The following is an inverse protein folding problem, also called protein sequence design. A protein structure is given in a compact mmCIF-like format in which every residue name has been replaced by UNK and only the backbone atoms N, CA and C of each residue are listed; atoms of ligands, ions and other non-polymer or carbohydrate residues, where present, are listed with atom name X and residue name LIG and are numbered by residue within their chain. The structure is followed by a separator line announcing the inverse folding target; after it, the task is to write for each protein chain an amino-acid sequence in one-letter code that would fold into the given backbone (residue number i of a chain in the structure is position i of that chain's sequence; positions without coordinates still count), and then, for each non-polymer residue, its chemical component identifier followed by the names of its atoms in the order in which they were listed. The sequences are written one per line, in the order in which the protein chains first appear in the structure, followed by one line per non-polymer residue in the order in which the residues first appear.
data_IF_573109512911
#
_entry.id   IF_573109512911
#
_cell.length_a   1.000
_cell.length_b   1.000
_cell.length_c   1.000
_cell.angle_alpha   90.00
_cell.angle_beta   90.00
_cell.angle_gamma   90.00
#
_symmetry.space_group_name_H-M   'P 1'
#
loop_
_entity.id
_entity.type
_entity.pdbx_description
1 polymer ?
#
# COMPACT_ATOMS: atom_id res chain seq x y z
N UNK A 1 50.85 -30.77 -2.44
CA UNK A 1 49.90 -30.24 -3.36
C UNK A 1 48.84 -30.31 -3.26
N UNK A 2 47.65 -29.25 -2.55
CA UNK A 2 46.42 -29.49 -1.84
C UNK A 2 45.46 -28.15 -1.65
N UNK A 3 45.86 -27.01 -2.10
CA UNK A 3 45.52 -26.10 -1.74
C UNK A 3 44.33 -25.13 -2.99
N UNK A 4 43.89 -26.15 -4.09
CA UNK A 4 43.19 -25.43 -5.27
C UNK A 4 41.87 -25.68 -5.18
N UNK A 5 41.28 -26.59 -4.49
CA UNK A 5 39.73 -27.41 -4.74
C UNK A 5 38.98 -26.74 -3.50
N UNK A 6 39.20 -26.23 -2.07
CA UNK A 6 38.51 -25.53 -1.71
C UNK A 6 37.96 -24.22 -1.98
N UNK A 7 38.89 -23.71 -3.30
CA UNK A 7 38.18 -22.06 -3.47
C UNK A 7 37.34 -21.85 -4.14
N UNK A 8 37.06 -23.03 -5.54
CA UNK A 8 35.94 -22.93 -6.52
C UNK A 8 34.85 -23.39 -5.70
N UNK A 9 34.34 -24.29 -4.76
CA UNK A 9 33.33 -24.86 -4.25
C UNK A 9 32.42 -23.67 -3.25
N UNK A 10 33.01 -22.79 -2.41
CA UNK A 10 32.72 -21.55 -1.93
C UNK A 10 32.16 -20.43 -2.56
N UNK A 11 32.71 -20.20 -4.07
CA UNK A 11 32.21 -19.17 -5.23
C UNK A 11 30.67 -19.63 -6.07
N UNK A 12 30.86 -21.19 -5.94
CA UNK A 12 29.58 -21.92 -6.68
C UNK A 12 28.32 -21.65 -6.02
N UNK A 13 28.61 -21.65 -4.64
CA UNK A 13 27.82 -21.69 -3.28
C UNK A 13 27.04 -20.46 -2.85
N UNK A 14 27.88 -19.45 -3.31
CA UNK A 14 27.31 -17.68 -3.08
C UNK A 14 26.60 -17.31 -4.57
N UNK A 15 27.17 -17.72 -5.88
CA UNK A 15 26.40 -17.18 -6.78
C UNK A 15 24.74 -17.92 -7.08
N UNK A 16 24.91 -19.17 -6.42
CA UNK A 16 22.99 -19.76 -6.39
C UNK A 16 22.50 -19.24 -5.37
N UNK A 17 23.23 -18.46 -4.11
CA UNK A 17 22.51 -17.40 -3.35
C UNK A 17 22.08 -16.18 -3.54
N UNK A 18 22.67 -15.61 -4.49
CA UNK A 18 22.66 -14.17 -5.24
C UNK A 18 21.41 -14.33 -6.50
N UNK A 19 21.40 -15.25 -7.41
CA UNK A 19 20.59 -15.94 -7.84
C UNK A 19 18.81 -16.12 -7.31
N UNK A 20 18.99 -16.96 -6.33
CA UNK A 20 17.81 -17.03 -5.64
C UNK A 20 17.36 -15.57 -5.13
N UNK A 21 17.96 -14.63 -4.60
CA UNK A 21 17.59 -13.29 -4.29
C UNK A 21 17.18 -12.37 -5.58
N UNK A 22 17.35 -12.99 -6.07
CA UNK A 22 17.04 -11.91 -7.29
C UNK A 22 15.55 -12.49 -8.08
N UNK A 23 15.40 -13.48 -8.22
CA UNK A 23 14.14 -14.22 -8.41
C UNK A 23 13.07 -13.89 -7.34
N UNK A 24 13.20 -13.57 -6.19
CA UNK A 24 12.08 -12.60 -5.43
C UNK A 24 11.37 -11.55 -5.39
N UNK A 25 12.16 -10.49 -6.15
CA UNK A 25 11.64 -9.83 -6.15
C UNK A 25 10.61 -9.35 -7.67
N UNK A 26 9.58 -9.98 -7.70
CA UNK A 26 8.76 -9.42 -8.19
C UNK A 26 8.07 -8.35 -7.94
N UNK A 27 8.74 -7.31 -8.63
CA UNK A 27 7.99 -5.99 -9.14
C UNK A 27 6.76 -6.49 -9.42
N UNK A 28 5.78 -6.16 -8.38
CA UNK A 28 4.18 -6.37 -8.47
C UNK A 28 4.39 -5.14 -9.81
N UNK A 29 3.93 -5.03 -10.57
CA UNK A 29 3.49 -4.63 -11.76
C UNK A 29 2.21 -3.58 -11.17
N UNK A 30 2.99 -2.46 -10.97
CA UNK A 30 2.21 -1.64 -9.75
C UNK A 30 0.85 -1.16 -10.93
N UNK A 31 -0.02 -1.91 -10.98
CA UNK A 31 -1.47 -1.82 -11.86
C UNK A 31 -1.41 -0.82 -11.14
N UNK A 32 -1.98 0.78 -12.36
CA UNK A 32 -2.14 1.87 -11.70
C UNK A 32 -3.78 1.76 -12.09
N UNK A 33 -4.35 0.91 -11.12
CA UNK A 33 -6.01 0.89 -10.93
C UNK A 33 -6.22 1.97 -10.99
N UNK A 34 -7.38 3.08 -11.23
CA UNK A 34 -7.91 4.09 -11.16
C UNK A 34 -9.39 3.85 -10.43
N UNK A 35 -10.43 4.09 -9.46
CA UNK A 35 -11.43 3.65 -8.92
C UNK A 35 -12.32 5.14 -9.19
N UNK A 36 -13.09 5.35 -9.63
CA UNK A 36 -13.56 6.29 -9.61
C UNK A 36 -15.31 6.50 -9.04
N UNK A 37 -15.94 7.40 -8.43
CA UNK A 37 -17.41 6.90 -7.96
C UNK A 37 -17.95 8.65 -8.78
N UNK A 38 -19.29 8.41 -9.49
CA UNK A 38 -19.90 9.36 -9.68
C UNK A 38 -21.92 9.41 -9.33
N UNK A 39 -22.04 10.37 -8.40
CA UNK A 39 -23.02 10.88 -8.24
C UNK A 39 -23.57 12.39 -8.27
N UNK A 40 -24.69 12.16 -8.97
CA UNK A 40 -25.68 13.68 -9.74
C UNK A 40 -24.37 14.41 -9.81
N UNK A 41 -23.90 14.04 -11.41
CA UNK A 41 -23.03 14.89 -12.18
C UNK A 41 -21.59 15.22 -11.42
N UNK A 42 -21.10 14.84 -10.17
CA UNK A 42 -19.80 15.06 -9.28
C UNK A 42 -19.31 13.78 -9.51
N UNK A 43 -17.63 13.66 -9.92
CA UNK A 43 -16.69 12.54 -9.77
C UNK A 43 -15.94 12.78 -8.83
N UNK A 44 -15.65 11.32 -8.27
CA UNK A 44 -14.79 11.39 -6.90
C UNK A 44 -13.72 10.07 -7.64
N UNK A 45 -12.67 10.55 -7.10
CA UNK A 45 -11.11 9.46 -7.28
C UNK A 45 -10.85 8.73 -5.95
N UNK A 46 -10.83 7.60 -5.70
CA UNK A 46 -10.57 6.96 -4.14
C UNK A 46 -9.28 7.63 -4.02
N UNK A 47 -7.95 8.39 -4.64
CA UNK A 47 -6.67 8.74 -4.08
C UNK A 47 -7.14 10.17 -3.43
N UNK A 48 -8.24 10.92 -3.82
CA UNK A 48 -8.38 11.68 -3.24
C UNK A 48 -8.80 11.80 -1.79
N UNK A 49 -9.85 10.89 -2.01
CA UNK A 49 -10.64 10.09 -0.84
C UNK A 49 -9.58 9.23 1.05
N UNK A 50 -9.10 9.06 -0.20
CA UNK A 50 -7.56 8.25 0.33
C UNK A 50 -6.64 9.70 1.39
N UNK A 51 -6.03 10.24 0.36
CA UNK A 51 -5.49 11.44 0.87
C UNK A 51 -5.84 12.10 1.81
N UNK A 52 -7.03 13.01 1.87
CA UNK A 52 -8.03 13.28 2.64
C UNK A 52 -8.20 12.52 4.25
N UNK A 53 -8.25 11.02 4.04
CA UNK A 53 -8.22 10.10 5.22
C UNK A 53 -6.62 10.25 6.00
N UNK A 54 -5.65 10.36 4.74
CA UNK A 54 -4.32 10.27 5.53
C UNK A 54 -3.82 11.78 6.22
N UNK A 55 -4.53 12.46 5.57
CA UNK A 55 -4.68 13.91 6.20
C UNK A 55 -5.10 14.01 7.59
N UNK A 56 -6.42 14.12 8.10
CA UNK A 56 -7.49 13.66 9.01
C UNK A 56 -6.46 13.08 9.96
N UNK A 57 -5.78 11.59 9.53
CA UNK A 57 -5.32 10.89 10.64
C UNK A 57 -3.95 11.48 11.24
N UNK A 58 -3.34 12.15 10.36
CA UNK A 58 -2.19 12.99 10.68
C UNK A 58 -2.38 14.19 11.30
N UNK A 59 -3.56 14.90 10.92
CA UNK A 59 -4.03 16.26 11.86
C UNK A 59 -4.44 15.63 13.47
N UNK A 60 -5.33 14.23 13.86
CA UNK A 60 -5.38 13.76 14.66
C UNK A 60 -4.31 13.00 15.62
N UNK A 61 -2.77 13.22 15.35
CA UNK A 61 -1.59 12.84 16.13
C UNK A 61 -1.26 11.81 15.62
N UNK A 62 -2.17 11.06 15.19
CA UNK A 62 -1.88 9.64 14.55
C UNK A 62 -0.72 9.59 13.61
N UNK A 63 0.36 8.04 13.61
CA UNK A 63 1.30 7.96 12.36
C UNK A 63 0.80 7.39 11.51
N UNK A 64 1.78 7.72 10.00
CA UNK A 64 1.06 6.71 8.98
C UNK A 64 1.46 5.45 9.17
N UNK A 65 2.67 5.04 9.83
CA UNK A 65 3.51 3.96 10.30
C UNK A 65 1.74 2.77 11.00
N UNK A 66 1.34 3.48 11.84
CA UNK A 66 0.09 2.78 12.78
C UNK A 66 -1.11 2.71 11.71
N UNK A 67 -1.29 3.63 10.57
CA UNK A 67 -2.27 3.13 9.06
C UNK A 67 -1.57 1.20 8.69
N UNK A 68 -2.68 0.43 8.76
CA UNK A 68 -2.17 -0.66 8.52
C UNK A 68 -3.55 -1.22 7.94
N UNK A 69 -4.54 -1.62 7.98
CA UNK A 69 -6.24 -1.62 7.08
C UNK A 69 -6.49 -0.01 7.43
N UNK A 70 -7.17 0.06 6.02
CA UNK A 70 -8.55 1.04 5.39
C UNK A 70 -9.52 1.15 4.86
N UNK A 71 -10.89 0.58 5.37
CA UNK A 71 -11.77 0.53 4.51
C UNK A 71 -12.53 1.56 4.11
N UNK A 72 -13.32 1.96 2.90
CA UNK A 72 -13.53 3.24 3.02
C UNK A 72 -14.76 2.60 1.98
N UNK A 73 -16.01 3.38 2.74
CA UNK A 73 -17.57 3.27 2.06
C UNK A 73 -17.72 4.99 1.81
N UNK A 74 -18.07 4.53 0.54
CA UNK A 74 -18.88 6.24 0.02
C UNK A 74 -20.01 6.14 0.08
N UNK A 75 -20.88 6.94 0.92
CA UNK A 75 -22.23 7.26 0.85
C UNK A 75 -22.58 8.02 -0.20
N UNK A 76 -22.78 8.34 -1.55
CA UNK A 76 -22.85 9.49 -1.91
C UNK A 76 -23.90 10.19 -1.88
N UNK A 77 -25.03 9.94 -1.15
CA UNK A 77 -26.74 10.12 -0.84
C UNK A 77 -26.04 11.15 0.72
N UNK A 78 -25.32 10.56 1.24
CA UNK A 78 -25.22 11.33 2.20
C UNK A 78 -24.33 12.74 2.18
N UNK A 79 -23.59 12.73 1.03
CA UNK A 79 -22.66 13.43 0.68
C UNK A 79 -21.04 13.11 1.64
N UNK A 80 -20.73 12.06 1.80
CA UNK A 80 -19.86 11.47 2.98
C UNK A 80 -19.18 10.57 2.39
N UNK A 81 -17.78 10.11 2.68
CA UNK A 81 -17.00 9.09 3.18
C UNK A 81 -16.74 8.61 4.23
N UNK A 82 -17.18 7.49 4.82
CA UNK A 82 -16.53 6.92 6.16
C UNK A 82 -15.51 6.13 5.84
N UNK A 83 -14.78 5.93 6.87
CA UNK A 83 -13.67 5.53 6.66
C UNK A 83 -13.57 4.80 7.93
N UNK A 84 -12.83 3.02 7.86
CA UNK A 84 -12.11 2.59 9.15
C UNK A 84 -10.78 2.37 9.31
N UNK A 85 -10.14 2.75 10.24
CA UNK A 85 -8.53 2.63 10.12
C UNK A 85 -8.94 1.24 11.23
N UNK A 86 -7.49 -0.05 11.32
CA UNK A 86 -7.47 -1.17 12.06
C UNK A 86 -8.70 -1.68 12.43
N UNK A 87 -9.99 -1.47 11.88
CA UNK A 87 -10.94 -1.92 12.35
C UNK A 87 -11.53 -1.21 13.84
N UNK A 88 -10.61 -0.31 14.00
CA UNK A 88 -10.94 0.68 15.37
C UNK A 88 -10.88 1.64 15.14
N UNK A 89 -11.19 2.56 14.61
CA UNK A 89 -10.81 3.77 13.86
C UNK A 89 -11.21 4.68 13.29
N UNK A 90 -12.61 4.99 13.56
CA UNK A 90 -13.62 5.14 12.78
C UNK A 90 -13.83 6.84 12.33
N UNK A 91 -13.63 7.39 11.08
CA UNK A 91 -14.73 8.56 10.66
C UNK A 91 -15.17 8.74 9.68
N UNK A 92 -15.57 10.26 9.37
CA UNK A 92 -16.11 10.59 8.04
C UNK A 92 -15.48 11.49 7.96
N UNK A 93 -15.52 11.81 6.17
CA UNK A 93 -15.15 13.17 5.99
C UNK A 93 -15.92 13.59 4.92
N UNK A 94 -16.14 14.62 4.59
CA UNK A 94 -17.19 15.24 3.53
C UNK A 94 -16.42 14.65 2.18
N UNK A 95 -17.23 14.71 1.16
CA UNK A 95 -16.88 14.16 -0.64
C UNK A 95 -17.49 15.52 -1.07
N UNK A 96 -18.61 16.56 -0.47
CA UNK A 96 -18.80 17.35 -1.58
C UNK A 96 -18.90 19.01 -0.62
#
# INVERSE_FOLDING_TARGET
MANRRITKKKNKALQKAIKIKEIGKVEEENMKSRFFVQYQGNEFEEKEIITKIKEVWKEEGNKVKDLKELDIYVKPEEGKAYYTINGEIRGSIDIF
#
